data_IF_807150948539
#
_entry.id   IF_807150948539
#
_cell.length_a   1.000
_cell.length_b   1.000
_cell.length_c   1.000
_cell.angle_alpha   90.00
_cell.angle_beta   90.00
_cell.angle_gamma   90.00
#
_symmetry.space_group_name_H-M   'P 1'
#
loop_
_entity.id
_entity.type
_entity.pdbx_description
1 polymer ?
#
# COMPACT_ATOMS: atom_id res chain seq x y z
N UNK A 1 -18.52 -15.51 3.31
CA UNK A 1 -17.18 -14.74 2.38
C UNK A 1 -15.96 -15.16 2.79
N UNK A 2 -15.48 -15.39 1.92
CA UNK A 2 -14.36 -15.96 1.57
C UNK A 2 -13.55 -14.63 1.70
N UNK A 3 -12.05 -14.44 1.29
CA UNK A 3 -11.21 -13.72 1.73
C UNK A 3 -10.75 -12.42 0.32
N UNK A 4 -11.10 -13.15 -0.68
CA UNK A 4 -11.91 -12.02 -1.60
C UNK A 4 -12.68 -11.93 -2.11
N UNK A 5 -14.08 -11.98 -1.85
CA UNK A 5 -15.07 -11.91 -1.31
C UNK A 5 -15.03 -10.72 -0.39
N UNK A 6 -14.62 -10.31 0.63
CA UNK A 6 -14.05 -9.47 1.75
C UNK A 6 -13.69 -7.89 0.87
N UNK A 7 -13.13 -8.46 -0.23
CA UNK A 7 -12.47 -7.24 -0.87
C UNK A 7 -13.72 -6.21 -1.15
N UNK A 8 -14.63 -6.92 -2.16
CA UNK A 8 -15.53 -6.71 -2.78
C UNK A 8 -16.55 -5.67 -1.64
N UNK A 9 -16.67 -6.09 -0.61
CA UNK A 9 -17.33 -5.83 0.27
C UNK A 9 -16.83 -4.57 1.16
N UNK A 10 -15.42 -4.66 1.49
CA UNK A 10 -14.81 -3.59 1.84
C UNK A 10 -15.05 -2.27 0.80
N UNK A 11 -14.84 -2.84 -0.47
CA UNK A 11 -15.09 -1.82 -1.69
C UNK A 11 -16.32 -1.03 -1.97
N UNK A 12 -17.19 -1.65 -1.06
CA UNK A 12 -18.41 -0.72 -0.96
C UNK A 12 -18.42 0.19 -0.13
N UNK A 13 -17.83 0.58 0.83
CA UNK A 13 -17.57 1.10 1.47
C UNK A 13 -16.42 2.38 1.53
N UNK A 14 -15.41 1.95 0.47
CA UNK A 14 -14.11 3.06 0.04
C UNK A 14 -14.50 4.08 -0.30
N UNK A 15 -14.58 5.72 0.45
CA UNK A 15 -14.11 6.86 -0.22
C UNK A 15 -13.51 7.17 -1.51
N UNK A 16 -12.60 6.17 -1.66
CA UNK A 16 -11.72 6.18 -2.40
C UNK A 16 -11.33 4.57 -3.91
N UNK A 17 -13.03 4.16 -3.58
CA UNK A 17 -13.15 3.24 -4.38
C UNK A 17 -12.86 3.58 -6.53
N UNK A 18 -13.50 4.76 -6.69
CA UNK A 18 -12.77 5.06 -7.97
C UNK A 18 -12.00 5.71 -8.26
N UNK A 19 -11.20 6.07 -7.18
CA UNK A 19 -9.81 7.00 -7.38
C UNK A 19 -8.50 6.46 -7.76
N UNK A 20 -7.84 7.14 -8.28
CA UNK A 20 -6.16 6.56 -9.11
C UNK A 20 -5.78 5.68 -7.87
N UNK A 21 -5.20 4.09 -8.44
CA UNK A 21 -4.82 3.45 -7.75
C UNK A 21 -3.35 4.22 -6.54
N UNK A 22 -2.36 5.01 -7.14
CA UNK A 22 -1.68 5.61 -5.88
C UNK A 22 -2.28 5.97 -4.56
N UNK A 23 -3.29 6.86 -5.25
CA UNK A 23 -4.42 8.09 -4.08
C UNK A 23 -4.89 6.78 -3.18
N UNK A 24 -5.35 5.64 -3.62
CA UNK A 24 -5.99 4.50 -3.05
C UNK A 24 -4.93 3.85 -2.69
N UNK A 25 -3.85 3.53 -2.40
CA UNK A 25 -2.70 3.05 -1.92
C UNK A 25 -2.00 3.80 -0.98
N UNK A 26 -2.41 5.43 -0.86
CA UNK A 26 -1.81 6.23 0.08
C UNK A 26 -2.99 6.46 1.45
N UNK A 27 -4.39 6.55 0.68
CA UNK A 27 -5.52 6.20 1.92
C UNK A 27 -4.92 4.91 2.49
N UNK A 28 -4.65 3.56 1.71
CA UNK A 28 -4.95 2.54 2.65
C UNK A 28 -3.66 2.51 3.51
N UNK A 29 -2.20 3.06 3.06
CA UNK A 29 -1.08 2.89 4.38
C UNK A 29 -1.03 3.90 5.36
N UNK A 30 -2.25 5.46 5.24
CA UNK A 30 -2.25 5.69 5.51
C UNK A 30 -2.75 5.67 7.17
N UNK A 31 -4.19 4.66 6.62
CA UNK A 31 -5.25 4.55 6.74
C UNK A 31 -5.02 3.22 8.47
N UNK A 32 -4.06 2.11 7.46
CA UNK A 32 -3.20 0.82 8.19
C UNK A 32 -2.42 1.57 8.91
N UNK A 33 -1.42 2.53 9.33
CA UNK A 33 -0.62 3.32 10.01
C UNK A 33 -1.03 3.40 11.51
N UNK A 34 -2.92 4.30 11.09
CA UNK A 34 -3.42 5.18 12.15
C UNK A 34 -4.06 3.49 13.09
N UNK A 35 -5.00 2.67 12.74
CA UNK A 35 -5.43 1.61 13.16
C UNK A 35 -4.49 0.57 13.97
N UNK A 36 -3.08 0.55 13.03
CA UNK A 36 -2.13 -0.64 14.18
C UNK A 36 -2.05 0.32 15.50
N UNK A 37 -2.09 1.64 15.28
CA UNK A 37 -1.65 2.65 16.88
C UNK A 37 -2.87 2.44 17.74
N UNK A 38 -3.72 2.12 17.25
CA UNK A 38 -5.26 2.13 17.86
C UNK A 38 -5.21 0.76 18.69
N UNK A 39 -4.92 -0.50 17.79
CA UNK A 39 -4.64 -2.03 17.97
C UNK A 39 -3.74 -2.07 18.62
N UNK A 40 -2.68 -0.85 19.07
CA UNK A 40 -1.97 -0.81 20.57
C UNK A 40 -2.38 -0.61 21.86
N UNK A 41 -3.13 0.24 21.66
CA UNK A 41 -3.87 0.99 22.46
C UNK A 41 -4.17 0.18 23.81
N UNK A 42 -5.22 -0.86 23.68
CA UNK A 42 -5.61 -1.72 24.90
C UNK A 42 -4.39 -2.64 25.78
N UNK A 43 -3.35 -2.87 24.73
CA UNK A 43 -2.07 -3.27 25.50
C UNK A 43 -1.41 -2.19 26.14
N UNK A 44 -1.20 -1.13 25.62
CA UNK A 44 -0.54 0.40 26.38
C UNK A 44 -1.60 0.51 27.29
N UNK A 45 -2.91 0.58 27.44
CA UNK A 45 -3.22 1.06 28.45
C UNK A 45 -3.24 -0.19 30.20
N UNK A 46 -3.11 -1.49 29.39
CA UNK A 46 -3.21 -2.78 30.48
C UNK A 46 -1.62 -2.67 31.11
N UNK A 47 -0.67 -2.64 30.10
CA UNK A 47 0.52 -2.07 30.83
C UNK A 47 1.09 -1.34 31.33
N UNK A 48 0.51 0.11 31.40
CA UNK A 48 1.19 1.45 31.35
C UNK A 48 0.17 1.78 32.27
N UNK A 49 -1.25 1.94 32.43
CA UNK A 49 -2.17 2.80 33.08
C UNK A 49 -2.93 1.91 34.09
N UNK A 50 -2.53 1.10 34.45
CA UNK A 50 -3.19 -0.37 35.32
C UNK A 50 -4.58 -0.09 35.00
N UNK A 51 -5.34 0.26 33.56
CA UNK A 51 -6.63 -0.67 33.08
C UNK A 51 -6.79 -1.52 32.79
N UNK A 52 -7.91 -1.92 33.00
CA UNK A 52 -8.32 -3.26 32.21
C UNK A 52 -8.00 -3.52 30.60
N UNK A 53 -7.73 -4.60 30.20
CA UNK A 53 -7.87 -5.43 29.16
C UNK A 53 -8.74 -5.17 28.32
N UNK A 54 -8.98 -4.48 27.17
CA UNK A 54 -9.95 -4.39 26.70
C UNK A 54 -9.87 -4.92 24.86
N UNK A 55 -10.35 -6.48 25.24
CA UNK A 55 -10.35 -7.78 23.83
C UNK A 55 -11.42 -7.61 22.76
N UNK A 56 -12.41 -6.34 23.09
CA UNK A 56 -13.29 -6.16 22.03
C UNK A 56 -12.76 -5.12 21.14
N UNK A 57 -12.48 -4.17 21.83
CA UNK A 57 -11.46 -3.25 21.20
C UNK A 57 -10.48 -3.45 20.29
N UNK A 58 -9.55 -4.88 20.85
CA UNK A 58 -8.69 -4.91 20.33
C UNK A 58 -9.07 -5.97 18.92
N UNK A 59 -10.10 -6.39 18.96
CA UNK A 59 -10.37 -7.05 17.73
C UNK A 59 -11.67 -6.15 16.58
N UNK A 60 -11.47 -4.83 16.87
CA UNK A 60 -12.20 -3.96 16.23
C UNK A 60 -11.03 -3.30 15.54
N UNK A 61 -10.10 -2.95 16.14
CA UNK A 61 -8.79 -2.64 15.34
C UNK A 61 -8.00 -3.48 14.28
N UNK A 62 -8.50 -4.70 14.79
CA UNK A 62 -8.01 -5.95 14.07
C UNK A 62 -8.92 -5.60 12.47
N UNK A 63 -10.26 -5.73 12.68
CA UNK A 63 -11.42 -5.86 11.70
C UNK A 63 -10.48 -4.51 10.62
N UNK A 64 -10.08 -3.12 11.41
CA UNK A 64 -10.10 -1.83 10.79
C UNK A 64 -8.84 -1.95 9.99
N UNK A 65 -7.90 -2.72 10.55
CA UNK A 65 -6.26 -2.98 9.57
C UNK A 65 -7.18 -3.76 8.34
N UNK A 66 -7.95 -5.16 8.88
CA UNK A 66 -8.22 -5.82 7.77
C UNK A 66 -8.94 -4.84 6.20
N UNK A 67 -9.40 -3.93 6.73
CA UNK A 67 -10.21 -2.89 5.74
C UNK A 67 -9.13 -2.15 5.20
N UNK A 68 -8.23 -1.51 5.39
CA UNK A 68 -7.28 -0.80 4.82
C UNK A 68 -5.97 -2.09 3.69
N UNK A 69 -6.06 -3.39 4.49
CA UNK A 69 -5.33 -4.18 3.82
C UNK A 69 -6.11 -4.59 2.71
N UNK A 70 -7.75 -4.81 2.50
CA UNK A 70 -8.42 -4.82 1.40
C UNK A 70 -8.35 -3.77 0.06
N UNK A 71 -7.93 -2.48 0.75
CA UNK A 71 -8.04 -1.25 0.14
C UNK A 71 -6.84 -1.36 -0.19
N UNK A 72 -5.59 -1.21 0.10
CA UNK A 72 -4.37 -1.64 -0.60
C UNK A 72 -4.55 -2.61 -1.41
N UNK A 73 -5.02 -4.43 -1.67
CA UNK A 73 -5.14 -5.37 -2.57
C UNK A 73 -5.77 -4.66 -3.75
N UNK A 74 -7.14 -3.56 -3.56
CA UNK A 74 -7.77 -3.15 -4.81
C UNK A 74 -7.00 -2.29 -5.54
N UNK A 75 -6.14 -1.08 -4.80
CA UNK A 75 -4.83 -0.68 -5.12
C UNK A 75 -4.37 -1.25 -6.17
N UNK A 76 -3.58 -2.38 -6.02
CA UNK A 76 -2.69 -2.98 -6.41
C UNK A 76 -3.17 -4.31 -7.51
N UNK A 77 -4.81 -4.13 -7.58
CA UNK A 77 -5.84 -5.19 -8.29
C UNK A 77 -4.94 -6.27 -8.34
N UNK A 78 -5.01 -7.10 -7.28
CA UNK A 78 -4.15 -8.72 -6.62
C UNK A 78 -4.96 -8.64 -5.36
N UNK A 79 -5.64 -10.35 -5.67
CA UNK A 79 -6.66 -11.37 -5.06
C UNK A 79 -5.66 -10.88 -3.51
N UNK A 80 -6.36 -11.11 -2.67
CA UNK A 80 -5.59 -11.41 -1.11
C UNK A 80 -5.34 -13.12 -1.09
N UNK A 81 -5.75 -14.08 -1.55
CA UNK A 81 -5.69 -15.40 -1.02
C UNK A 81 -4.24 -15.40 -1.79
N UNK A 82 -4.31 -15.19 -3.19
CA UNK A 82 -3.04 -14.83 -3.89
C UNK A 82 -1.89 -14.38 -2.80
N UNK A 83 -1.51 -13.18 -2.51
CA UNK A 83 -0.44 -12.61 -1.55
C UNK A 83 -0.39 -13.51 -0.31
N UNK A 84 -1.55 -14.35 0.33
CA UNK A 84 -1.43 -14.97 1.35
C UNK A 84 -0.65 -16.30 1.20
N UNK A 85 -1.15 -16.99 0.14
CA UNK A 85 -0.44 -18.17 -0.82
C UNK A 85 1.03 -17.88 -1.08
N UNK A 86 1.18 -17.05 -1.50
CA UNK A 86 2.91 -16.84 -1.72
C UNK A 86 3.66 -16.42 -0.78
N UNK A 87 2.72 -15.86 0.52
CA UNK A 87 3.54 -15.95 1.85
C UNK A 87 3.89 -16.89 2.28
N UNK A 88 2.74 -17.93 2.25
CA UNK A 88 3.09 -19.39 3.18
C UNK A 88 3.89 -19.72 2.16
N UNK A 89 4.02 -20.51 0.82
CA UNK A 89 4.64 -20.68 -0.17
C UNK A 89 6.11 -20.26 0.04
N UNK A 90 6.70 -18.79 0.29
CA UNK A 90 7.97 -18.28 0.48
C UNK A 90 8.17 -18.34 1.95
N UNK A 91 7.27 -18.93 3.38
CA UNK A 91 7.78 -18.99 4.25
C UNK A 91 8.10 -20.72 4.37
N UNK A 92 7.42 -21.52 3.75
CA UNK A 92 8.00 -22.67 3.48
C UNK A 92 9.44 -23.00 3.00
N UNK A 93 9.85 -22.33 2.17
CA UNK A 93 11.07 -22.18 2.16
C UNK A 93 12.04 -22.00 2.78
N UNK A 94 11.66 -20.93 3.44
CA UNK A 94 12.69 -20.62 4.65
C UNK A 94 12.37 -21.71 5.78
N UNK A 95 11.22 -21.79 6.90
CA UNK A 95 10.89 -22.83 7.58
C UNK A 95 10.59 -24.23 6.71
N UNK A 96 10.92 -25.20 6.03
CA UNK A 96 10.15 -26.18 5.98
C UNK A 96 9.68 -27.03 6.95
N UNK A 97 9.92 -27.24 8.27
CA UNK A 97 9.14 -28.10 8.86
C UNK A 97 8.36 -27.02 10.53
N UNK A 98 9.19 -26.16 10.77
CA UNK A 98 8.83 -25.38 11.85
C UNK A 98 9.78 -24.19 12.07
N UNK A 99 9.55 -23.13 12.80
CA UNK A 99 10.29 -21.98 12.99
C UNK A 99 11.75 -22.16 13.96
N UNK A 100 13.09 -21.82 13.14
CA UNK A 100 14.00 -21.96 13.98
C UNK A 100 15.01 -20.60 14.01
N UNK A 101 15.55 -19.77 15.08
CA UNK A 101 16.72 -18.74 14.92
C UNK A 101 17.56 -19.17 13.45
N UNK A 102 17.89 -20.32 13.33
CA UNK A 102 18.84 -20.97 12.41
C UNK A 102 18.53 -20.05 10.85
N UNK A 103 17.18 -20.52 10.21
CA UNK A 103 16.72 -20.40 9.38
C UNK A 103 16.06 -18.86 9.16
N UNK A 104 16.13 -18.28 10.32
CA UNK A 104 15.71 -17.14 10.43
C UNK A 104 16.28 -16.38 9.67
N UNK A 105 17.88 -16.55 10.25
CA UNK A 105 19.03 -15.66 10.05
C UNK A 105 19.58 -16.49 8.49
N UNK A 106 19.23 -17.37 8.38
CA UNK A 106 20.27 -17.96 6.94
C UNK A 106 19.44 -18.35 5.93
N UNK A 107 18.77 -17.28 5.68
CA UNK A 107 17.57 -16.82 4.43
C UNK A 107 18.27 -17.06 2.83
N UNK A 108 17.30 -18.22 2.27
CA UNK A 108 17.61 -17.91 0.83
C UNK A 108 16.94 -17.23 -0.20
N UNK A 109 17.73 -15.86 -0.06
CA UNK A 109 16.64 -14.37 -0.82
C UNK A 109 16.27 -14.90 -2.10
N UNK A 110 17.18 -15.30 -2.61
CA UNK A 110 17.34 -15.56 -4.67
C UNK A 110 15.86 -16.41 -4.78
N UNK A 111 15.60 -17.65 -3.68
CA UNK A 111 14.56 -18.40 -4.09
C UNK A 111 13.17 -17.73 -3.18
N UNK A 112 13.32 -17.05 -2.45
CA UNK A 112 11.95 -16.38 -1.80
C UNK A 112 11.55 -15.83 -2.93
N UNK A 113 12.64 -14.88 -3.51
CA UNK A 113 11.78 -13.64 -4.91
C UNK A 113 11.75 -14.54 -5.71
N UNK A 114 12.03 -15.78 -6.23
CA UNK A 114 11.51 -16.36 -7.20
C UNK A 114 10.31 -16.90 -7.17
N UNK A 115 10.05 -17.20 -6.03
CA UNK A 115 8.53 -17.31 -5.70
C UNK A 115 7.63 -16.17 -5.67
N UNK A 116 7.87 -14.99 -4.95
CA UNK A 116 6.95 -13.96 -5.23
C UNK A 116 6.96 -13.18 -6.83
N UNK A 117 7.88 -13.41 -7.32
CA UNK A 117 8.20 -13.07 -8.53
C UNK A 117 7.09 -13.31 -9.99
N UNK A 118 6.85 -15.47 -9.32
CA UNK A 118 6.08 -16.20 -10.68
C UNK A 118 5.23 -15.32 -11.37
N UNK A 119 4.92 -16.34 -12.29
CA UNK A 119 4.98 -16.01 -13.62
C UNK A 119 3.31 -14.37 -14.27
N UNK A 120 2.47 -14.69 -13.42
CA UNK A 120 1.57 -13.80 -13.64
C UNK A 120 1.09 -12.31 -12.66
N UNK A 121 2.03 -12.19 -12.19
CA UNK A 121 2.01 -11.17 -10.95
C UNK A 121 3.36 -9.67 -11.24
N UNK A 122 2.27 -9.21 -12.11
CA UNK A 122 2.43 -7.73 -11.46
C UNK A 122 1.68 -7.05 -11.51
N UNK A 123 1.55 -6.41 -10.38
CA UNK A 123 0.78 -5.28 -9.64
C UNK A 123 0.80 -4.24 -10.32
N UNK A 124 -0.51 -3.73 -10.84
CA UNK A 124 -1.45 -2.86 -11.89
C UNK A 124 -0.10 -1.65 -11.46
N UNK A 125 -0.16 -1.15 -10.24
CA UNK A 125 0.99 0.17 -10.28
C UNK A 125 2.40 -0.49 -10.58
N UNK A 126 2.67 0.06 -11.89
CA UNK A 126 4.08 -0.07 -12.40
C UNK A 126 4.76 0.84 -12.17
N UNK A 127 5.71 1.50 -11.80
CA UNK A 127 6.38 2.94 -12.14
C UNK A 127 6.46 2.77 -13.78
N UNK A 128 6.14 4.22 -14.24
CA UNK A 128 5.98 5.06 -15.46
C UNK A 128 7.08 4.96 -16.18
N UNK A 129 6.84 4.06 -17.28
CA UNK A 129 7.92 3.50 -18.35
C UNK A 129 8.92 4.97 -18.87
N UNK A 130 8.44 5.76 -19.20
CA UNK A 130 9.07 6.84 -19.51
C UNK A 130 9.92 8.25 -17.97
N UNK A 131 9.67 7.85 -16.92
CA UNK A 131 10.01 8.78 -16.35
C UNK A 131 10.85 7.92 -14.43
N UNK A 132 10.93 5.94 -15.03
CA UNK A 132 11.19 5.30 -13.89
C UNK A 132 10.67 5.88 -12.53
N UNK A 133 9.80 7.02 -11.87
CA UNK A 133 9.18 7.13 -11.09
C UNK A 133 8.27 6.54 -10.46
N UNK A 134 7.69 6.13 -9.74
CA UNK A 134 6.46 5.89 -8.59
C UNK A 134 5.41 7.34 -8.81
N UNK A 135 5.23 8.28 -9.68
CA UNK A 135 4.51 9.22 -9.62
C UNK A 135 3.34 9.53 -9.02
N UNK A 136 3.34 9.60 -7.80
CA UNK A 136 2.41 9.56 -6.97
C UNK A 136 1.23 11.05 -7.29
N UNK A 137 1.27 11.47 -8.44
CA UNK A 137 0.52 12.77 -9.30
C UNK A 137 0.28 13.04 -10.27
N UNK A 138 1.48 12.42 -11.28
CA UNK A 138 1.23 13.20 -12.43
C UNK A 138 1.82 12.06 -13.80
N UNK A 139 1.41 11.25 -14.03
CA UNK A 139 1.69 10.72 -15.83
C UNK A 139 0.45 10.29 -16.11
N UNK A 140 -0.67 11.69 -16.46
CA UNK A 140 -1.70 11.45 -17.11
C UNK A 140 -1.42 11.34 -18.75
N UNK A 141 -1.72 10.22 -19.20
CA UNK A 141 -1.53 9.69 -20.57
C UNK A 141 -2.21 10.51 -21.89
N UNK A 142 -2.97 11.27 -20.99
CA UNK A 142 -3.99 12.25 -22.32
C UNK A 142 -3.15 13.59 -22.25
N UNK A 143 -1.96 13.86 -21.64
CA UNK A 143 -1.08 15.08 -21.83
C UNK A 143 -0.22 14.81 -22.61
N UNK A 144 -0.31 15.77 -24.13
CA UNK A 144 0.93 15.46 -24.60
C UNK A 144 2.49 15.59 -24.68
N UNK A 145 2.99 14.76 -24.72
CA UNK A 145 4.24 14.41 -24.84
C UNK A 145 5.34 15.74 -24.00
N UNK A 146 4.96 17.18 -25.06
CA UNK A 146 5.74 18.21 -25.22
C UNK A 146 5.23 19.09 -23.98
N UNK A 147 4.53 19.26 -23.41
CA UNK A 147 4.12 19.79 -22.53
C UNK A 147 4.93 19.10 -21.25
N UNK A 148 5.09 18.14 -21.00
CA UNK A 148 5.59 17.38 -20.06
C UNK A 148 7.50 17.90 -20.16
N UNK A 149 7.76 18.32 -21.22
CA UNK A 149 8.92 18.84 -21.70
C UNK A 149 9.57 20.23 -20.67
N UNK A 150 8.77 20.76 -20.23
CA UNK A 150 8.68 22.56 -19.40
C UNK A 150 8.59 21.86 -18.58
N UNK A 151 7.52 20.99 -17.47
CA UNK A 151 7.53 20.14 -16.11
C UNK A 151 8.87 20.14 -15.77
N UNK A 152 9.42 19.15 -16.42
CA UNK A 152 10.69 18.35 -16.37
C UNK A 152 11.33 18.86 -16.40
N UNK A 153 11.99 19.62 -17.18
CA UNK A 153 13.31 20.97 -17.00
C UNK A 153 12.91 21.53 -16.13
N UNK A 154 11.86 22.38 -14.90
CA UNK A 154 11.68 22.51 -13.78
C UNK A 154 11.77 21.90 -13.04
N UNK A 155 11.51 20.66 -13.03
CA UNK A 155 11.64 19.72 -11.55
C UNK A 155 13.10 19.74 -11.82
N UNK A 156 14.13 19.17 -13.12
CA UNK A 156 15.54 19.38 -13.18
C UNK A 156 16.40 20.61 -12.66
N UNK A 157 16.15 21.33 -13.16
CA UNK A 157 16.50 22.57 -12.38
C UNK A 157 16.73 23.27 -11.67
N UNK A 158 15.24 22.67 -10.55
CA UNK A 158 15.45 23.33 -8.96
C UNK A 158 15.46 21.81 -8.22
N UNK A 159 16.80 21.41 -7.55
CA UNK A 159 16.59 20.31 -6.91
C UNK A 159 15.95 20.14 -5.74
N UNK A 160 15.79 18.93 -5.30
CA UNK A 160 14.42 18.63 -4.93
C UNK A 160 13.60 19.51 -3.44
N UNK A 161 12.60 20.45 -3.82
CA UNK A 161 12.31 21.03 -2.42
C UNK A 161 11.10 20.59 -2.29
N UNK A 162 11.30 20.08 -0.87
CA UNK A 162 10.61 20.22 -0.04
C UNK A 162 9.40 21.63 0.17
N UNK A 163 7.89 21.46 0.32
CA UNK A 163 7.12 22.77 -0.25
C UNK A 163 6.76 22.99 -1.47
N UNK A 164 5.95 21.82 -2.12
CA UNK A 164 5.07 22.60 -3.41
C UNK A 164 3.49 21.75 -3.34
N UNK A 165 2.53 21.73 -1.97
CA UNK A 165 2.03 20.98 -1.66
C UNK A 165 0.63 21.78 -1.80
N UNK A 166 0.58 23.51 -1.75
CA UNK A 166 0.03 24.61 -2.20
C UNK A 166 -0.11 25.34 -3.78
N UNK A 167 1.36 25.48 -4.51
CA UNK A 167 1.10 25.31 -5.83
C UNK A 167 0.35 25.04 -6.61
N UNK A 168 0.99 23.35 -6.33
CA UNK A 168 -0.15 22.33 -7.81
C UNK A 168 -1.52 22.54 -7.86
N UNK A 169 -2.11 22.98 -6.58
CA UNK A 169 -3.28 23.15 -6.84
C UNK A 169 -4.23 24.24 -7.63
N UNK A 170 -3.20 25.53 -7.38
CA UNK A 170 -3.88 26.63 -8.16
C UNK A 170 -3.12 26.63 -9.58
N UNK A 171 -2.25 25.47 -10.26
CA UNK A 171 -2.11 25.73 -11.30
C UNK A 171 -3.18 24.65 -11.84
N UNK A 172 -4.09 24.10 -11.42
CA UNK A 172 -5.08 22.82 -11.77
C UNK A 172 -6.43 23.73 -12.42
N UNK A 173 -6.65 25.00 -11.68
CA UNK A 173 -7.62 26.01 -11.84
C UNK A 173 -7.62 26.85 -12.87
N UNK A 174 -6.51 26.95 -13.37
CA UNK A 174 -6.20 28.17 -14.21
C UNK A 174 -6.70 26.98 -15.88
N UNK A 175 -6.42 25.88 -15.88
CA UNK A 175 -6.53 24.93 -16.87
C UNK A 175 -7.74 24.54 -17.38
N UNK A 176 -8.72 24.78 -16.40
CA UNK A 176 -10.28 24.51 -16.80
C UNK A 176 -11.19 26.02 -17.08
N UNK A 177 -10.69 26.60 -17.41
CA UNK A 177 -11.22 28.05 -17.88
C UNK A 177 -11.09 28.46 -19.57
#
# INVERSE_FOLDING_TARGET
MNIDEYVELAQRTSATKDAHPLVKMDHAQIGLTTEVGEFADPIKKAKFYNKPYDPINAAEEIGDIFWYLAEACAALKIKPSEILKRNIEKLKVRYPNKYSDYNAENRNLEKEREILEGKDNKPAIMPCKACNTINYLGCDKNVPSDTWSIVCTLCNAIGPPARLLSTAILLWDDCNK
#
